data_IF_616367113793
#
_entry.id   IF_616367113793
#
_cell.length_a   1.000
_cell.length_b   1.000
_cell.length_c   1.000
_cell.angle_alpha   90.00
_cell.angle_beta   90.00
_cell.angle_gamma   90.00
#
_symmetry.space_group_name_H-M   'P 1'
#
loop_
_entity.id
_entity.type
_entity.pdbx_description
1 polymer ?
#
# COMPACT_ATOMS: atom_id res chain seq x y z
N UNK A 1 -7.27 1.42 -8.28
CA UNK A 1 -6.91 -0.22 -8.55
C UNK A 1 -8.30 -0.68 -8.67
N UNK A 2 -8.95 -1.71 -9.00
CA UNK A 2 -10.58 -2.25 -9.27
C UNK A 2 -10.81 -3.15 -8.57
N UNK A 3 -9.85 -3.87 -7.84
CA UNK A 3 -9.30 -5.04 -6.98
C UNK A 3 -8.76 -5.24 -5.46
N UNK A 4 -8.42 -4.17 -4.73
CA UNK A 4 -7.43 -4.01 -4.01
C UNK A 4 -6.52 -4.56 -4.04
N UNK A 5 -5.47 -4.72 -5.41
CA UNK A 5 -4.28 -4.78 -5.66
C UNK A 5 -3.50 -3.80 -6.03
N UNK A 6 -2.34 -3.92 -6.05
CA UNK A 6 -1.65 -2.50 -7.13
C UNK A 6 -0.80 -4.28 -7.73
N UNK A 7 -0.70 -3.20 -9.07
CA UNK A 7 0.19 -3.52 -10.17
C UNK A 7 1.31 -2.54 -10.28
N UNK A 8 2.48 -2.68 -10.50
CA UNK A 8 3.56 -2.30 -10.10
C UNK A 8 5.28 -2.90 -10.51
N UNK A 9 5.76 -2.51 -11.26
CA UNK A 9 6.46 -3.34 -12.21
C UNK A 9 6.25 -5.03 -12.42
N UNK A 10 4.87 -5.06 -13.40
CA UNK A 10 4.42 -6.79 -13.68
C UNK A 10 3.91 -7.37 -12.58
N UNK A 11 4.08 -7.06 -11.22
CA UNK A 11 4.08 -7.74 -9.88
C UNK A 11 2.62 -7.17 -9.27
N UNK A 12 2.05 -7.89 -9.25
CA UNK A 12 0.93 -7.97 -8.26
C UNK A 12 0.72 -8.17 -7.02
N UNK A 13 0.48 -6.99 -6.04
CA UNK A 13 0.81 -7.15 -4.39
C UNK A 13 -0.87 -6.61 -4.22
N UNK A 14 -0.68 -7.54 -3.13
CA UNK A 14 -1.97 -7.51 -2.34
C UNK A 14 -2.31 -6.09 -1.02
N UNK A 15 -3.09 -5.51 -1.77
CA UNK A 15 -3.26 -4.32 -0.23
C UNK A 15 -4.45 -4.92 0.58
N UNK A 16 -5.92 -4.67 0.06
CA UNK A 16 -6.89 -4.81 0.18
C UNK A 16 -7.88 -4.58 0.04
N UNK A 17 -9.16 -5.42 -0.29
CA UNK A 17 -10.33 -5.13 -0.96
C UNK A 17 -11.02 -3.62 -0.63
N UNK A 18 -10.77 -3.39 0.72
CA UNK A 18 -11.26 -1.81 1.09
C UNK A 18 -10.99 -0.35 0.44
N UNK A 19 -9.82 -0.88 -0.45
CA UNK A 19 -8.94 0.23 -1.24
C UNK A 19 -9.39 -0.05 -2.10
N UNK A 20 -10.37 -1.49 -3.02
CA UNK A 20 -10.95 -1.26 -4.13
C UNK A 20 -11.50 0.16 -4.77
N UNK A 21 -11.48 0.73 -5.75
CA UNK A 21 -12.24 1.68 -6.41
C UNK A 21 -11.55 3.32 -5.81
N UNK A 22 -10.71 2.82 -5.04
CA UNK A 22 -10.19 3.97 -3.94
C UNK A 22 -8.93 4.57 -4.83
N UNK A 23 -8.31 5.64 -4.81
CA UNK A 23 -7.22 6.61 -5.17
C UNK A 23 -5.77 6.38 -3.57
N UNK A 24 -4.74 5.94 -4.61
CA UNK A 24 -3.86 5.51 -3.70
C UNK A 24 -2.62 5.68 -3.94
N UNK A 25 -1.68 7.05 -3.26
CA UNK A 25 -0.82 7.17 -3.36
C UNK A 25 0.40 6.30 -3.03
N UNK A 26 1.47 6.04 -4.54
CA UNK A 26 2.49 5.40 -4.43
C UNK A 26 3.99 6.36 -4.76
N UNK A 27 4.97 6.16 -3.67
CA UNK A 27 6.01 6.73 -3.79
C UNK A 27 7.40 5.48 -3.92
N UNK A 28 8.13 5.86 -4.75
CA UNK A 28 9.68 5.18 -4.83
C UNK A 28 10.46 5.83 -2.83
N UNK A 29 9.98 5.36 -1.95
CA UNK A 29 11.08 5.44 -1.28
C UNK A 29 12.75 5.15 -0.90
N UNK A 30 12.67 3.66 -1.58
CA UNK A 30 14.36 3.43 -1.56
C UNK A 30 13.99 2.32 -3.14
N UNK A 31 15.13 1.89 -3.64
CA UNK A 31 15.20 0.85 -4.75
C UNK A 31 14.51 -0.42 -4.24
N UNK A 32 13.70 -0.40 -5.04
CA UNK A 32 12.38 -1.72 -4.78
C UNK A 32 12.00 -1.39 -3.77
N UNK A 33 11.73 -0.40 -3.08
CA UNK A 33 10.85 -0.41 -1.79
C UNK A 33 10.12 1.16 -1.85
N UNK A 34 8.73 0.97 -1.66
CA UNK A 34 7.48 1.81 -2.40
C UNK A 34 6.72 2.08 -0.77
N UNK A 35 6.59 3.11 -0.72
CA UNK A 35 5.74 3.47 0.34
C UNK A 35 4.16 4.01 -0.11
N UNK A 36 3.56 3.18 0.48
CA UNK A 36 1.82 3.53 0.16
C UNK A 36 1.42 3.99 0.91
N UNK A 37 0.10 5.35 0.08
CA UNK A 37 -0.39 6.17 1.42
C UNK A 37 -1.71 5.80 0.81
N UNK A 38 -2.89 6.59 1.74
CA UNK A 38 -4.20 7.16 1.39
C UNK A 38 -4.69 7.79 1.89
N UNK A 39 -5.45 9.07 1.52
CA UNK A 39 -5.51 10.60 1.93
C UNK A 39 -4.25 11.11 3.13
N UNK A 40 -4.34 11.48 4.24
CA UNK A 40 -3.08 12.01 4.96
C UNK A 40 -2.16 10.76 5.34
N UNK A 41 -2.86 9.29 5.40
CA UNK A 41 -1.88 8.47 6.43
C UNK A 41 -0.78 7.32 4.98
N UNK A 42 -0.11 7.25 5.63
CA UNK A 42 0.88 6.09 4.96
C UNK A 42 0.30 4.93 6.01
N UNK A 43 -0.09 3.95 4.62
CA UNK A 43 -0.22 2.96 4.89
C UNK A 43 0.66 1.35 5.35
N UNK A 44 2.00 1.67 4.62
CA UNK A 44 3.06 0.99 4.64
C UNK A 44 3.93 1.12 3.72
N UNK A 45 4.93 -0.18 3.47
CA UNK A 45 5.84 -0.02 2.13
C UNK A 45 5.56 -1.57 1.81
N UNK A 46 6.03 -1.37 0.36
CA UNK A 46 5.89 -2.29 -0.56
C UNK A 46 7.05 -3.13 -0.65
N UNK A 47 7.80 -4.18 -0.44
CA UNK A 47 8.91 -4.56 -1.11
C UNK A 47 8.46 -5.11 -2.51
N UNK A 48 9.07 -4.78 -3.14
CA UNK A 48 8.98 -5.43 -4.82
C UNK A 48 9.54 -7.08 -5.08
N UNK A 49 10.50 -7.21 -4.15
CA UNK A 49 11.31 -8.49 -4.33
C UNK A 49 10.00 -9.36 -3.64
N UNK A 50 10.01 -9.34 -2.41
CA UNK A 50 8.93 -10.23 -1.51
C UNK A 50 7.29 -9.69 -1.63
N UNK A 51 6.79 -8.87 -2.87
CA UNK A 51 5.54 -8.36 -2.86
C UNK A 51 4.72 -8.67 -1.94
N UNK A 52 5.33 -7.84 -0.78
CA UNK A 52 4.43 -8.29 0.42
C UNK A 52 4.20 -6.64 0.81
N UNK A 53 2.98 -6.06 1.59
CA UNK A 53 3.04 -4.88 2.35
C UNK A 53 3.43 -5.02 3.94
N UNK A 54 4.14 -4.10 4.34
CA UNK A 54 4.60 -4.07 5.72
C UNK A 54 4.07 -2.81 6.29
N UNK A 55 2.86 -3.36 6.69
CA UNK A 55 1.75 -2.21 7.21
C UNK A 55 2.82 -1.29 8.46
N UNK A 56 1.98 -0.05 8.32
CA UNK A 56 2.56 1.17 9.62
C UNK A 56 1.55 1.13 10.50
N UNK A 57 1.98 1.59 11.62
CA UNK A 57 1.17 2.00 13.08
C UNK A 57 -0.32 1.97 12.10
N UNK A 58 -1.69 1.69 12.62
CA UNK A 58 -3.08 1.54 11.72
C UNK A 58 -3.55 2.91 12.60
N UNK A 59 -3.70 3.76 11.40
CA UNK A 59 -4.17 5.40 11.64
C UNK A 59 -5.47 5.67 11.99
N UNK A 60 -6.33 4.03 11.61
CA UNK A 60 -7.70 4.01 11.93
C UNK A 60 -8.41 3.09 13.29
N UNK A 61 -7.14 2.52 14.10
CA UNK A 61 -7.11 1.76 14.86
C UNK A 61 -7.74 2.81 16.02
N UNK A 62 -8.38 1.59 16.96
CA UNK A 62 -9.67 2.15 18.18
C UNK A 62 -8.56 3.08 18.66
N UNK A 63 -8.93 4.25 18.79
CA UNK A 63 -8.19 5.47 19.52
C UNK A 63 -9.28 5.52 21.02
N UNK A 64 -8.21 4.66 22.37
CA UNK A 64 -8.66 4.40 23.49
C UNK A 64 -8.00 4.83 24.06
#
# INVERSE_FOLDING_TARGET
>A
TNCGRICLHRKKINLSTVFAGQAVGIKEAEEGIWLVSFMDYDLGYIDLEEKTLQPLNNPFGPKV
#
